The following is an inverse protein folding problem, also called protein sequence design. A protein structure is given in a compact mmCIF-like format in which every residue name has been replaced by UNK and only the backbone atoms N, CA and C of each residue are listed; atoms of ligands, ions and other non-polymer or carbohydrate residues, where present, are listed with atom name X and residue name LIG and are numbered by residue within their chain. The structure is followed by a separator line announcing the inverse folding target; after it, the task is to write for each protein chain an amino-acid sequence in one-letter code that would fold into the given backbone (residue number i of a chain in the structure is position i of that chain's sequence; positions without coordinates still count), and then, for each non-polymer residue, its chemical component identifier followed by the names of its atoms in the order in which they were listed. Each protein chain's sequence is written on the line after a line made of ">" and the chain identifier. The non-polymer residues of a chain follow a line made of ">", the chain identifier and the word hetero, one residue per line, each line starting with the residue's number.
data_IF_638172786210
#
_entry.id   IF_638172786210
#
_cell.length_a   1.000
_cell.length_b   1.000
_cell.length_c   1.000
_cell.angle_alpha   90.00
_cell.angle_beta   90.00
_cell.angle_gamma   90.00
#
_symmetry.space_group_name_H-M   'P 1'
#
loop_
_entity.id
_entity.type
_entity.pdbx_description
1 polymer ?
#
# COMPACT_ATOMS: atom_id res chain seq x y z
N UNK A 1 9.23 -0.17 -4.15
CA UNK A 1 8.16 0.38 -2.93
C UNK A 1 8.12 -0.74 -1.82
N UNK A 2 9.64 -0.87 -1.56
CA UNK A 2 10.15 -1.88 -0.05
C UNK A 2 10.61 -0.35 0.80
N UNK A 3 10.43 0.88 0.68
CA UNK A 3 10.39 2.16 1.38
C UNK A 3 8.96 2.23 1.93
N UNK A 4 7.74 1.44 2.16
CA UNK A 4 6.74 1.72 2.37
C UNK A 4 6.30 1.11 3.64
N UNK A 5 6.42 1.58 5.20
CA UNK A 5 5.80 0.82 6.21
C UNK A 5 4.50 1.24 7.00
N UNK A 6 3.97 -0.07 7.15
CA UNK A 6 2.60 0.16 7.58
C UNK A 6 2.65 -0.35 8.83
N UNK A 7 2.15 0.21 9.81
CA UNK A 7 1.86 -0.06 11.66
C UNK A 7 0.49 0.11 11.75
N UNK A 8 0.16 -0.90 12.65
CA UNK A 8 -1.27 -0.87 13.16
C UNK A 8 -2.09 -1.67 13.31
N UNK A 9 -3.31 -1.91 13.74
CA UNK A 9 -4.45 -3.02 13.41
C UNK A 9 -5.42 -2.71 12.15
N UNK A 10 -6.66 -3.45 12.01
CA UNK A 10 -7.63 -2.81 10.84
C UNK A 10 -7.04 -3.67 9.71
N UNK A 11 -5.92 -4.30 9.10
CA UNK A 11 -6.07 -4.72 8.01
C UNK A 11 -6.10 -5.61 7.28
N UNK A 12 -6.63 -6.72 8.48
CA UNK A 12 -7.28 -7.84 8.08
C UNK A 12 -8.38 -7.51 6.87
N UNK A 13 -9.86 -6.72 7.49
CA UNK A 13 -10.52 -6.35 6.53
C UNK A 13 -10.83 -5.79 5.49
N UNK A 14 -9.56 -4.49 5.65
CA UNK A 14 -9.86 -4.12 4.18
C UNK A 14 -8.58 -4.71 3.03
N UNK A 15 -7.73 -5.71 3.58
CA UNK A 15 -7.14 -6.70 2.83
C UNK A 15 -8.17 -7.62 2.47
N UNK A 16 -9.06 -8.17 2.62
CA UNK A 16 -9.93 -8.98 2.28
C UNK A 16 -11.24 -8.85 1.58
N UNK A 17 -11.71 -7.03 1.62
CA UNK A 17 -12.15 -6.67 0.98
C UNK A 17 -11.54 -6.22 -0.78
N UNK A 18 -10.24 -5.90 -0.53
CA UNK A 18 -8.88 -5.87 -1.69
C UNK A 18 -9.16 -6.95 -2.66
N UNK A 19 -9.09 -7.82 -1.98
CA UNK A 19 -8.76 -9.25 -2.77
C UNK A 19 -10.16 -9.74 -3.60
N UNK A 20 -11.19 -9.47 -2.38
CA UNK A 20 -12.35 -9.68 -3.32
C UNK A 20 -12.38 -8.58 -4.59
N UNK A 21 -12.29 -7.52 -4.88
CA UNK A 21 -12.53 -7.26 -5.86
C UNK A 21 -11.27 -7.50 -6.92
N UNK A 22 -10.15 -7.45 -6.48
CA UNK A 22 -8.77 -8.18 -7.06
C UNK A 22 -9.58 -9.48 -8.15
N UNK A 23 -9.56 -10.46 -7.29
CA UNK A 23 -10.30 -11.49 -7.72
C UNK A 23 -11.47 -11.68 -8.57
N UNK A 24 -12.20 -10.43 -8.71
CA UNK A 24 -13.65 -10.01 -9.89
C UNK A 24 -12.48 -9.21 -11.07
N UNK A 25 -11.35 -8.95 -11.04
CA UNK A 25 -10.95 -8.78 -12.35
C UNK A 25 -10.84 -6.87 -12.01
N UNK A 26 -10.84 -6.33 -10.84
CA UNK A 26 -10.60 -5.23 -10.32
C UNK A 26 -9.24 -5.02 -9.49
N UNK A 27 -9.48 -3.70 -9.94
CA UNK A 27 -8.00 -3.20 -9.06
C UNK A 27 -8.29 -2.62 -7.92
N UNK A 28 -7.38 -1.90 -6.49
CA UNK A 28 -7.46 -1.74 -5.64
C UNK A 28 -5.93 -0.50 -5.40
N UNK A 29 -6.21 0.27 -4.83
CA UNK A 29 -5.64 1.44 -4.49
C UNK A 29 -5.41 1.79 -2.91
N UNK A 30 -5.11 1.58 -2.17
CA UNK A 30 -5.12 2.65 -1.11
C UNK A 30 -5.28 4.00 -0.63
N UNK A 31 -6.08 4.57 0.35
CA UNK A 31 -5.86 6.25 -0.03
C UNK A 31 -5.19 6.24 1.71
N UNK A 32 -4.76 7.23 2.02
CA UNK A 32 -4.18 7.41 3.16
C UNK A 32 -3.64 9.09 2.82
N UNK A 33 -4.23 9.91 4.05
CA UNK A 33 -4.55 11.01 4.65
C UNK A 33 -3.33 11.20 4.68
N UNK A 34 -2.55 12.69 4.27
CA UNK A 34 -1.67 13.36 4.38
C UNK A 34 -2.16 14.72 4.43
N UNK A 35 -0.81 15.95 5.29
CA UNK A 35 -1.07 17.06 5.02
C UNK A 35 -0.53 17.66 3.59
N UNK A 36 0.65 16.96 3.40
CA UNK A 36 1.21 17.52 1.88
C UNK A 36 1.17 16.27 1.18
N UNK A 37 0.37 16.41 -0.01
CA UNK A 37 0.17 15.07 -0.81
C UNK A 37 1.20 15.31 -2.04
N UNK A 38 1.47 16.67 -2.64
CA UNK A 38 2.21 16.57 -3.63
C UNK A 38 3.34 16.11 -4.15
N UNK A 39 4.55 15.40 -3.11
CA UNK A 39 5.23 14.37 -3.42
C UNK A 39 5.04 13.06 -3.66
N UNK A 40 3.40 12.59 -3.86
CA UNK A 40 3.08 11.26 -4.27
C UNK A 40 2.27 10.89 -5.17
N UNK A 41 1.43 10.22 -5.51
CA UNK A 41 0.65 10.05 -6.33
C UNK A 41 -1.04 10.65 -5.89
N UNK A 42 -1.86 11.12 -5.58
CA UNK A 42 -3.22 11.37 -5.24
C UNK A 42 -4.08 10.72 -5.77
N UNK A 43 -4.74 10.79 -5.08
CA UNK A 43 -6.71 9.79 -5.85
C UNK A 43 -7.42 10.85 -5.14
N UNK A 44 -8.54 10.76 -6.03
CA UNK A 44 -9.86 11.52 -5.45
C UNK A 44 -10.78 10.12 -5.46
N UNK A 45 -11.66 9.91 -4.22
CA UNK A 45 -12.30 8.90 -4.08
C UNK A 45 -13.76 9.63 -4.03
N UNK A 46 -14.65 8.76 -5.27
CA UNK A 46 -16.57 9.16 -4.96
C UNK A 46 -16.99 8.49 -3.85
N UNK A 47 -17.99 8.71 -3.29
CA UNK A 47 -19.00 8.43 -2.18
C UNK A 47 -19.28 6.67 -2.21
N UNK A 48 -19.22 5.99 -3.54
CA UNK A 48 -19.47 4.68 -3.84
C UNK A 48 -17.99 3.83 -3.39
N UNK A 49 -16.86 4.66 -2.86
CA UNK A 49 -15.52 3.74 -3.17
C UNK A 49 -15.08 4.09 -4.06
N UNK A 50 -15.25 4.31 -5.33
CA UNK A 50 -14.36 4.08 -6.56
C UNK A 50 -13.36 5.49 -6.95
N UNK A 51 -12.54 5.44 -7.75
CA UNK A 51 -11.40 6.36 -7.73
C UNK A 51 -12.95 7.24 -8.85
N UNK A 52 -12.49 8.38 -8.95
CA UNK A 52 -12.84 9.64 -9.45
C UNK A 52 -11.25 10.17 -10.31
N UNK A 53 -10.56 10.31 -9.78
CA UNK A 53 -9.07 10.44 -10.42
C UNK A 53 -8.08 10.05 -10.04
N UNK A 54 -6.81 9.89 -10.94
CA UNK A 54 -5.44 9.74 -10.18
C UNK A 54 -4.53 10.31 -10.50
N UNK A 55 -3.85 11.20 -10.36
CA UNK A 55 -2.65 11.69 -10.53
C UNK A 55 -1.20 11.82 -9.64
N UNK A 56 -0.05 11.67 -10.74
CA UNK A 56 1.05 11.28 -10.46
C UNK A 56 1.79 12.57 -10.06
N UNK A 57 2.67 12.35 -8.71
CA UNK A 57 3.18 13.99 -8.23
C UNK A 57 2.63 15.38 -8.17
N UNK A 58 1.10 15.89 -8.24
CA UNK A 58 0.08 17.03 -8.71
C UNK A 58 0.44 18.42 -8.22
N UNK A 59 1.03 18.93 -8.99
CA UNK A 59 1.05 20.21 -8.78
C UNK A 59 -0.04 20.94 -7.30
N UNK A 60 -1.38 20.88 -8.14
CA UNK A 60 -2.66 21.49 -7.50
C UNK A 60 -3.33 19.94 -7.09
N UNK A 61 -3.23 19.21 -6.05
CA UNK A 61 -3.80 17.98 -5.75
C UNK A 61 -5.60 18.20 -5.65
N UNK A 62 -6.24 17.66 -5.92
CA UNK A 62 -7.33 17.59 -5.87
C UNK A 62 -7.77 16.58 -4.39
N UNK A 63 -7.27 16.19 -3.68
CA UNK A 63 -7.27 15.41 -2.24
C UNK A 63 -6.42 15.53 -1.41
N UNK A 64 -6.16 15.07 -0.62
CA UNK A 64 -5.53 15.13 0.48
C UNK A 64 -5.14 13.10 0.55
N UNK A 65 -6.22 12.96 -0.22
CA UNK A 65 -5.46 11.19 -0.06
C UNK A 65 -4.49 11.14 -1.07
N UNK A 66 -3.61 10.37 -0.27
CA UNK A 66 -2.41 9.68 -1.33
C UNK A 66 -2.61 8.01 -1.59
N UNK A 67 -1.64 7.53 -2.15
CA UNK A 67 -1.67 6.12 -2.81
C UNK A 67 -0.21 5.67 -2.82
N UNK A 68 -0.32 5.38 -0.84
CA UNK A 68 0.79 4.43 -0.39
C UNK A 68 1.34 3.25 -1.13
N UNK A 69 2.59 2.73 -1.38
CA UNK A 69 2.79 1.49 -2.34
C UNK A 69 2.19 0.29 -1.76
N UNK A 70 0.59 0.03 -1.87
CA UNK A 70 0.03 -0.99 -1.55
C UNK A 70 -0.99 -1.29 -2.88
N UNK A 71 -1.00 -2.29 -2.92
CA UNK A 71 -2.23 -2.31 -4.02
C UNK A 71 -2.37 -4.28 -4.29
N UNK A 72 -3.78 -3.74 -5.05
CA UNK A 72 -4.43 -5.07 -5.48
C UNK A 72 -4.60 -5.53 -6.53
N UNK A 73 -4.14 -6.19 -7.63
CA UNK A 73 -4.77 -6.44 -9.08
C UNK A 73 -5.32 -7.25 -9.39
N UNK A 74 -6.29 -7.63 -10.04
CA UNK A 74 -7.28 -8.61 -10.92
C UNK A 74 -5.84 -9.51 -11.84
N UNK A 75 -5.51 -10.69 -12.66
CA UNK A 75 -4.89 -11.77 -12.59
C UNK A 75 -4.44 -10.90 -14.18
N UNK A 76 -5.17 -9.88 -14.95
CA UNK A 76 -4.41 -9.30 -15.98
C UNK A 76 -3.50 -7.88 -15.80
N UNK A 77 -3.40 -7.90 -14.54
CA UNK A 77 -2.32 -6.74 -14.33
C UNK A 77 -0.75 -6.80 -14.69
N UNK A 78 -0.13 -8.26 -15.15
CA UNK A 78 0.78 -8.09 -15.74
C UNK A 78 1.06 -7.95 -17.77
N UNK A 79 -0.35 -8.25 -18.15
CA UNK A 79 -0.02 -7.91 -19.25
C UNK A 79 -0.81 -5.93 -19.47
N UNK A 80 -1.16 -5.56 -18.50
CA UNK A 80 -1.72 -4.41 -19.10
C UNK A 80 -0.06 -3.71 -18.59
N UNK A 81 1.08 -4.02 -18.00
CA UNK A 81 1.75 -3.68 -17.26
C UNK A 81 3.14 -3.14 -18.44
N UNK A 82 2.84 -4.46 -19.13
CA UNK A 82 3.49 -4.75 -20.23
C UNK A 82 3.40 -3.88 -21.98
N UNK A 83 2.05 -3.12 -21.33
CA UNK A 83 2.02 -2.27 -22.76
C UNK A 83 1.78 -0.74 -21.92
N UNK A 84 2.50 -0.15 -20.65
CA UNK A 84 2.81 1.03 -20.14
C UNK A 84 4.38 1.30 -21.04
N UNK A 85 4.22 2.68 -21.40
CA UNK A 85 4.68 3.79 -21.76
C UNK A 85 5.69 4.25 -21.15
N UNK A 86 6.73 4.75 -20.91
CA UNK A 86 7.90 5.49 -20.15
C UNK A 86 6.85 7.29 -19.86
N UNK A 87 6.54 7.37 -18.57
CA UNK A 87 5.75 8.81 -18.60
C UNK A 87 7.12 10.11 -19.13
N UNK A 88 6.52 11.16 -19.08
CA UNK A 88 7.45 12.48 -19.03
C UNK A 88 8.65 12.58 -18.85
N UNK A 89 8.88 12.23 -17.05
CA UNK A 89 9.74 11.36 -16.84
C UNK A 89 10.88 10.51 -16.97
N UNK A 90 10.18 9.90 -17.98
CA UNK A 90 11.26 8.51 -18.51
C UNK A 90 11.04 6.93 -17.37
N UNK A 91 10.44 7.08 -16.99
CA UNK A 91 10.06 6.15 -16.08
C UNK A 91 8.77 5.51 -15.88
N UNK A 92 8.38 4.14 -15.81
CA UNK A 92 7.10 3.40 -15.48
C UNK A 92 6.49 3.60 -14.48
N UNK A 93 5.71 4.70 -14.82
CA UNK A 93 5.00 4.64 -13.22
C UNK A 93 3.55 3.91 -12.86
N UNK A 94 3.64 3.70 -11.78
CA UNK A 94 2.93 2.73 -11.18
C UNK A 94 1.04 3.35 -11.23
N UNK A 95 1.37 4.77 -11.13
CA UNK A 95 -0.32 5.67 -11.62
C UNK A 95 -0.81 5.51 -12.29
N UNK A 96 0.49 5.45 -14.30
CA UNK A 96 -0.38 5.25 -15.40
C UNK A 96 -1.07 3.63 -15.45
N UNK A 97 -0.53 2.76 -14.47
CA UNK A 97 -1.44 1.29 -14.31
C UNK A 97 -2.79 1.72 -13.85
N UNK A 98 -2.85 2.07 -12.65
CA UNK A 98 -3.75 3.06 -12.08
C UNK A 98 -4.61 3.64 -13.21
N UNK A 99 -4.01 4.59 -13.59
CA UNK A 99 -5.18 4.87 -14.73
C UNK A 99 -5.89 4.00 -15.36
N UNK A 100 -5.35 3.01 -16.10
CA UNK A 100 -5.74 2.59 -17.39
C UNK A 100 -7.28 1.09 -16.15
N UNK A 101 -6.84 1.18 -14.85
CA UNK A 101 -8.34 0.37 -14.46
C UNK A 101 -8.99 1.33 -14.08
N UNK A 102 -8.76 2.74 -14.48
CA UNK A 102 -9.35 3.45 -13.58
C UNK A 102 -10.54 4.13 -14.94
N UNK A 103 -9.89 4.09 -15.93
CA UNK A 103 -10.90 4.96 -17.42
C UNK A 103 -11.59 3.26 -17.58
N UNK A 104 -11.65 2.44 -17.09
CA UNK A 104 -12.38 0.85 -17.14
C UNK A 104 -13.23 0.81 -16.45
N UNK A 105 -13.52 2.20 -15.52
CA UNK A 105 -14.05 1.85 -14.34
C UNK A 105 -14.48 0.83 -13.08
N UNK A 106 -12.92 0.48 -13.29
CA UNK A 106 -12.63 -0.96 -12.35
C UNK A 106 -11.58 -0.82 -11.29
N UNK A 107 -11.13 0.70 -10.77
CA UNK A 107 -10.22 1.59 -10.29
C UNK A 107 -11.07 1.60 -8.98
N UNK A 108 -10.84 0.62 -7.60
CA UNK A 108 -11.24 0.69 -5.82
C UNK A 108 -10.61 1.79 -5.11
N UNK A 109 -11.23 2.86 -4.27
CA UNK A 109 -10.12 3.33 -3.24
C UNK A 109 -10.52 2.43 -2.02
N UNK A 110 -10.03 2.09 -1.33
CA UNK A 110 -9.99 1.96 -0.17
C UNK A 110 -9.47 2.68 1.32
N UNK A 111 -10.38 3.70 1.98
CA UNK A 111 -9.34 4.49 2.74
C UNK A 111 -8.73 3.16 3.59
N UNK A 112 -7.71 3.31 4.31
CA UNK A 112 -6.26 3.11 5.01
C UNK A 112 -7.77 3.70 6.18
N UNK A 113 -7.81 2.50 7.66
CA UNK A 113 -7.95 2.74 9.04
C UNK A 113 -7.06 3.87 9.58
N UNK A 114 -7.81 4.52 10.63
CA UNK A 114 -6.80 5.35 11.12
C UNK A 114 -5.95 4.98 12.01
N UNK A 115 -5.93 3.94 12.24
CA UNK A 115 -5.13 3.59 13.71
C UNK A 115 -3.66 2.43 12.86
N UNK A 116 -4.17 2.66 11.33
CA UNK A 116 -3.07 3.03 10.60
C UNK A 116 -2.57 3.57 10.54
N UNK A 117 -0.83 3.51 10.90
CA UNK A 117 0.36 4.22 10.71
C UNK A 117 1.22 4.12 9.33
N UNK A 118 1.19 4.63 8.58
CA UNK A 118 1.89 4.85 7.25
C UNK A 118 3.14 5.52 7.29
N UNK A 119 4.48 5.41 6.66
CA UNK A 119 5.53 6.20 6.58
C UNK A 119 5.98 5.42 5.37
N UNK A 120 6.35 6.45 4.58
CA UNK A 120 8.06 6.73 3.73
C UNK A 120 8.87 6.92 3.98
N UNK A 121 9.93 5.68 3.50
CA UNK A 121 11.42 5.81 4.10
C UNK A 121 12.39 6.07 3.06
N UNK A 122 11.35 6.23 2.38
CA UNK A 122 12.68 6.86 0.41
C UNK A 122 13.84 8.05 0.95
N UNK A 123 13.78 8.34 1.96
CA UNK A 123 14.88 9.36 2.22
C UNK A 123 15.53 8.64 4.05
N UNK A 124 17.18 9.17 4.44
CA UNK A 124 17.48 9.60 5.60
C UNK A 124 17.12 9.83 6.95
N UNK A 125 16.41 10.81 6.56
CA UNK A 125 15.20 11.64 7.71
C UNK A 125 13.83 10.72 7.67
N UNK A 126 13.32 10.21 6.65
CA UNK A 126 12.26 9.57 7.13
C UNK A 126 12.36 7.95 7.35
N UNK A 127 13.51 7.33 7.36
CA UNK A 127 14.18 6.18 7.51
C UNK A 127 14.23 5.91 8.75
N UNK A 128 15.09 7.46 9.17
CA UNK A 128 15.57 7.36 10.93
C UNK A 128 13.99 7.41 11.61
N UNK A 129 12.67 8.24 10.99
CA UNK A 129 11.61 8.28 11.75
C UNK A 129 10.90 7.01 11.90
N UNK A 130 10.89 6.01 10.87
CA UNK A 130 10.68 5.20 10.63
C UNK A 130 11.25 3.64 11.51
N UNK A 131 12.31 4.18 11.75
CA UNK A 131 13.40 3.01 12.83
C UNK A 131 13.04 3.35 14.39
N UNK A 132 12.71 4.36 14.26
CA UNK A 132 12.33 4.78 16.05
C UNK A 132 11.29 4.17 15.75
N UNK A 133 9.75 4.62 14.92
CA UNK A 133 8.87 4.17 15.53
C UNK A 133 8.22 2.65 15.88
N UNK A 134 9.25 1.95 14.57
CA UNK A 134 8.98 0.58 14.61
C UNK A 134 9.96 -0.08 16.23
N UNK A 135 10.97 0.55 16.84
CA UNK A 135 11.33 0.33 17.92
C UNK A 135 10.52 0.99 18.90
N UNK A 136 9.63 1.82 19.18
CA UNK A 136 8.86 2.04 20.06
C UNK A 136 7.65 1.42 20.30
N UNK A 137 7.34 1.25 18.93
CA UNK A 137 6.00 -0.23 18.53
C UNK A 137 6.69 -1.79 19.45
N UNK A 138 7.39 -1.94 18.70
CA UNK A 138 8.13 -3.63 19.42
C UNK A 138 8.38 -3.34 20.95
N UNK A 139 8.64 -1.94 21.53
CA UNK A 139 9.02 -1.74 22.51
C UNK A 139 7.62 -2.06 23.95
N UNK A 140 6.78 -1.37 23.15
CA UNK A 140 5.30 -0.87 23.97
C UNK A 140 4.72 -2.34 23.61
N UNK A 141 4.59 -3.43 22.07
CA UNK A 141 3.79 -4.23 22.21
C UNK A 141 4.27 -5.59 22.38
N UNK A 142 5.83 -5.49 22.77
CA UNK A 142 6.09 -6.88 22.77
C UNK A 142 5.85 -7.96 21.72
N UNK A 143 5.38 -7.00 20.07
CA UNK A 143 5.94 -7.88 19.24
C UNK A 143 6.63 -7.51 18.18
N UNK A 144 7.52 -8.15 17.15
CA UNK A 144 8.36 -7.93 16.66
C UNK A 144 7.14 -7.67 15.23
N UNK A 145 8.01 -6.49 14.38
CA UNK A 145 7.25 -5.71 12.96
C UNK A 145 7.99 -6.67 11.93
N UNK A 146 7.44 -7.02 11.31
CA UNK A 146 7.91 -7.64 10.46
C UNK A 146 8.58 -8.92 10.44
N UNK A 147 8.36 -9.91 11.48
CA UNK A 147 8.98 -10.95 12.28
C UNK A 147 8.38 -12.24 11.17
N UNK A 148 9.47 -12.47 10.01
CA UNK A 148 8.76 -13.26 8.96
C UNK A 148 8.31 -14.88 9.73
N UNK A 149 8.63 -15.48 10.72
CA UNK A 149 9.25 -16.47 11.45
C UNK A 149 8.41 -16.83 11.88
N UNK A 150 7.18 -15.55 12.64
CA UNK A 150 6.31 -15.54 13.68
C UNK A 150 5.25 -15.36 12.97
N UNK A 151 5.32 -14.77 11.77
CA UNK A 151 3.82 -14.75 10.99
C UNK A 151 3.34 -15.92 10.44
N UNK A 152 4.38 -16.63 9.76
CA UNK A 152 4.70 -18.49 9.23
C UNK A 152 3.61 -19.13 10.11
N UNK A 153 4.48 -19.37 11.31
CA UNK A 153 4.19 -20.18 12.19
C UNK A 153 2.62 -19.91 12.71
N UNK A 154 2.09 -18.43 13.33
CA UNK A 154 0.77 -18.09 13.63
C UNK A 154 -0.35 -18.27 12.11
N UNK A 155 0.38 -18.15 11.44
CA UNK A 155 -0.09 -18.70 9.63
C UNK A 155 -0.40 -19.94 9.74
N UNK A 156 0.05 -21.47 10.36
CA UNK A 156 0.41 -22.95 10.38
C UNK A 156 1.12 -23.35 9.37
N UNK A 157 2.29 -22.29 8.87
CA UNK A 157 3.17 -22.68 7.64
C UNK A 157 4.19 -23.25 8.14
N UNK A 158 4.64 -23.49 9.40
CA UNK A 158 5.67 -23.90 9.91
C UNK A 158 5.39 -24.50 11.34
N UNK A 159 6.24 -25.31 11.96
CA UNK A 159 5.98 -25.53 13.33
C UNK A 159 6.37 -24.80 14.16
N UNK A 160 6.64 -24.71 15.40
CA UNK A 160 7.03 -23.50 16.47
C UNK A 160 8.61 -23.94 16.77
N UNK A 161 8.80 -25.45 16.71
CA UNK A 161 10.48 -25.73 16.44
C UNK A 161 11.09 -24.99 15.62
N UNK A 162 10.35 -24.72 14.48
CA UNK A 162 10.74 -24.52 12.88
C UNK A 162 11.11 -22.65 13.14
N UNK A 163 10.20 -22.45 13.70
CA UNK A 163 10.19 -20.79 14.02
C UNK A 163 11.57 -20.64 15.10
N UNK A 164 11.59 -21.64 16.06
CA UNK A 164 12.39 -21.11 16.67
C UNK A 164 13.54 -21.42 15.98
N UNK A 165 14.37 -22.31 15.18
CA UNK A 165 15.38 -22.80 14.77
C UNK A 165 15.64 -21.09 13.45
N UNK A 166 14.55 -20.91 13.02
CA UNK A 166 15.18 -19.74 12.29
C UNK A 166 15.36 -18.77 12.59
N UNK A 167 14.51 -18.44 13.77
CA UNK A 167 14.95 -17.18 14.42
C UNK A 167 16.25 -17.02 15.36
N UNK A 168 16.65 -17.74 15.90
CA UNK A 168 18.25 -18.46 16.34
C UNK A 168 18.76 -17.34 17.15
#
# INVERSE_FOLDING_TARGET
>A
LGDNIFCGGGFAGCFREAAQEAASGGAVVFGYPVDDPRPFGVVEMGADGRAISIEEKPQHPKSNLIVPGLYFYGSDVCALARELKPSARGELEITDLNRIYLEQGRLRVVRLPEEITWMDAGNAQSLLRAADMVMRHQTQSGCQIACLEEAAWRMGFISYAQMRELGG
#
